data_IF_010630049018
#
_entry.id   IF_010630049018
#
_cell.length_a   1.000
_cell.length_b   1.000
_cell.length_c   1.000
_cell.angle_alpha   90.00
_cell.angle_beta   90.00
_cell.angle_gamma   90.00
#
_symmetry.space_group_name_H-M   'P 1'
#
loop_
_entity.id
_entity.type
_entity.pdbx_description
1 polymer ?
#
# COMPACT_ATOMS: atom_id res chain seq x y z
N UNK A 1 0.71 -2.30 14.81
CA UNK A 1 1.35 -3.04 13.73
C UNK A 1 2.75 -2.76 13.12
N UNK A 2 3.51 -1.98 13.46
CA UNK A 2 5.25 -1.61 12.88
C UNK A 2 5.55 -2.45 14.04
N UNK A 3 5.23 -2.09 15.10
CA UNK A 3 5.84 -2.55 16.82
C UNK A 3 5.92 -4.54 16.32
N UNK A 4 4.41 -4.83 16.05
CA UNK A 4 4.33 -6.06 16.05
C UNK A 4 4.95 -6.91 15.08
N UNK A 5 5.52 -6.63 13.47
CA UNK A 5 6.57 -6.20 12.76
C UNK A 5 7.91 -6.71 13.54
N UNK A 6 8.36 -5.72 14.40
CA UNK A 6 9.31 -5.62 15.01
C UNK A 6 9.58 -6.71 15.76
N UNK A 7 8.67 -6.74 16.57
CA UNK A 7 8.63 -7.82 17.64
C UNK A 7 8.74 -9.48 17.02
N UNK A 8 8.62 -9.51 15.91
CA UNK A 8 8.26 -11.30 14.96
C UNK A 8 9.95 -11.01 14.15
N UNK A 9 10.51 -9.78 14.41
CA UNK A 9 11.98 -9.64 13.48
C UNK A 9 11.86 -9.68 12.09
N UNK A 10 10.62 -9.20 11.55
CA UNK A 10 10.26 -8.52 10.48
C UNK A 10 10.30 -7.40 10.09
N UNK A 11 10.41 -6.65 10.92
CA UNK A 11 10.67 -5.18 10.77
C UNK A 11 11.35 -4.81 9.29
N UNK A 12 12.51 -5.37 8.94
CA UNK A 12 13.34 -5.28 8.03
C UNK A 12 12.87 -6.27 6.50
N UNK A 13 12.00 -6.77 6.52
CA UNK A 13 11.28 -7.37 5.23
C UNK A 13 10.29 -6.39 4.53
N UNK A 14 10.98 -6.12 3.29
CA UNK A 14 9.93 -5.32 2.61
C UNK A 14 8.48 -5.42 2.55
N UNK A 15 8.58 -6.80 2.13
CA UNK A 15 7.00 -7.43 1.85
C UNK A 15 6.16 -6.97 2.89
N UNK A 16 5.98 -7.23 4.32
CA UNK A 16 6.22 -6.74 6.15
C UNK A 16 5.71 -5.81 6.22
N UNK A 17 7.04 -4.76 5.49
CA UNK A 17 6.81 -2.73 5.90
C UNK A 17 6.01 -2.62 4.75
N UNK A 18 5.50 -3.30 3.11
CA UNK A 18 4.50 -2.86 2.63
C UNK A 18 3.07 -3.66 3.28
N UNK A 19 3.04 -4.79 3.56
CA UNK A 19 1.77 -5.15 4.26
C UNK A 19 1.55 -4.26 5.04
N UNK A 20 2.18 -3.77 6.20
CA UNK A 20 1.43 -2.88 7.54
C UNK A 20 1.51 -1.51 6.49
N UNK A 21 1.63 -1.00 5.96
CA UNK A 21 1.19 0.08 5.34
C UNK A 21 0.06 0.09 4.54
N UNK A 22 -0.07 -0.74 3.74
CA UNK A 22 -1.80 -0.97 2.96
C UNK A 22 -2.60 -1.66 4.50
N UNK A 23 -2.30 -2.37 5.21
CA UNK A 23 -2.87 -3.01 5.81
C UNK A 23 -4.34 -2.36 6.70
N UNK A 24 -4.14 -0.75 7.18
CA UNK A 24 -4.89 -0.18 7.32
C UNK A 24 -6.58 0.06 6.42
N UNK A 25 -5.94 0.13 5.25
CA UNK A 25 -6.71 0.26 3.67
C UNK A 25 -7.57 -0.78 3.83
N UNK A 26 -7.50 -2.18 4.01
CA UNK A 26 -7.68 -3.50 4.13
C UNK A 26 -8.92 -3.56 5.44
N UNK A 27 -8.00 -3.11 6.67
CA UNK A 27 -9.39 -3.36 7.54
C UNK A 27 -10.39 -2.83 7.71
N UNK A 28 -10.09 -1.47 6.95
CA UNK A 28 -11.23 -0.03 7.36
C UNK A 28 -12.82 -0.89 6.30
N UNK A 29 -13.64 -1.07 6.91
CA UNK A 29 -14.45 -1.21 5.83
C UNK A 29 -15.73 -0.42 6.22
N UNK A 30 -16.48 0.03 5.42
CA UNK A 30 -18.21 -0.01 5.92
C UNK A 30 -18.40 -0.54 6.77
N UNK A 31 -20.41 -0.40 6.77
CA UNK A 31 -21.08 -1.04 7.70
C UNK A 31 -21.96 -2.26 6.54
N UNK A 32 -21.60 -1.94 5.14
CA UNK A 32 -21.62 -3.12 3.88
C UNK A 32 -20.91 -3.84 3.89
N UNK A 33 -19.33 -3.91 4.66
CA UNK A 33 -18.50 -4.55 4.51
C UNK A 33 -17.31 -3.87 3.00
N UNK A 34 -17.52 -3.13 2.62
CA UNK A 34 -16.44 -2.44 1.73
C UNK A 34 -15.87 -1.33 1.79
N UNK A 35 -14.65 -1.54 1.31
CA UNK A 35 -13.18 -0.50 1.42
C UNK A 35 -13.38 0.78 1.00
N UNK A 36 -14.24 1.56 1.77
CA UNK A 36 -14.73 2.70 1.59
C UNK A 36 -13.72 3.81 1.08
N UNK A 37 -12.31 3.56 2.14
CA UNK A 37 -11.69 4.67 2.06
C UNK A 37 -10.80 4.27 1.06
N UNK A 38 -10.37 3.19 0.45
CA UNK A 38 -10.02 2.54 -0.44
C UNK A 38 -10.39 3.24 -1.84
N UNK A 39 -12.28 3.13 -1.66
CA UNK A 39 -12.91 3.58 -3.24
C UNK A 39 -12.80 4.93 -3.16
N UNK A 40 -12.56 5.88 -2.07
CA UNK A 40 -12.34 7.83 -1.66
C UNK A 40 -11.33 7.38 -2.55
N UNK A 41 -9.73 7.27 -1.96
CA UNK A 41 -8.47 6.96 -2.91
C UNK A 41 -8.54 7.05 -4.14
N UNK A 42 -8.92 6.23 -4.40
CA UNK A 42 -8.95 5.59 -6.07
C UNK A 42 -10.15 6.63 -6.72
N UNK A 43 -11.10 7.29 -5.94
CA UNK A 43 -11.90 8.39 -6.63
C UNK A 43 -11.39 9.76 -7.30
N UNK A 44 -10.26 10.19 -5.90
CA UNK A 44 -9.41 11.24 -5.72
C UNK A 44 -8.17 10.95 -7.16
N UNK A 45 -7.50 9.86 -7.11
CA UNK A 45 -6.56 9.33 -8.13
C UNK A 45 -7.16 10.09 -9.42
N UNK A 46 -8.29 9.52 -9.62
CA UNK A 46 -9.63 9.44 -10.92
C UNK A 46 -9.26 11.18 -11.25
N UNK A 47 -9.59 11.36 -10.44
CA UNK A 47 -10.20 13.05 -10.39
C UNK A 47 -9.13 14.33 -11.04
N UNK A 48 -7.84 13.61 -10.50
CA UNK A 48 -6.63 14.05 -10.39
C UNK A 48 -6.23 15.50 -9.28
N UNK A 49 -6.87 14.70 -8.44
CA UNK A 49 -7.10 15.31 -6.88
C UNK A 49 -6.01 14.59 -5.97
N UNK A 50 -5.22 14.01 -6.49
CA UNK A 50 -4.47 13.12 -5.35
C UNK A 50 -3.41 14.09 -4.57
N UNK A 51 -3.13 14.67 -4.98
CA UNK A 51 -2.43 15.96 -4.36
C UNK A 51 -2.80 16.95 -3.09
N UNK A 52 -4.15 16.55 -3.36
CA UNK A 52 -4.92 17.24 -2.22
C UNK A 52 -4.53 16.84 -0.66
N UNK A 53 -4.27 15.56 -1.07
CA UNK A 53 -4.16 14.06 0.29
C UNK A 53 -2.88 14.56 0.84
N UNK A 54 -1.83 15.02 -0.08
CA UNK A 54 -0.79 15.60 0.53
C UNK A 54 -0.33 16.35 1.58
N UNK A 55 -1.47 17.49 1.50
CA UNK A 55 -1.94 18.66 2.38
C UNK A 55 -2.50 18.11 3.73
N UNK A 56 -2.39 16.43 4.14
CA UNK A 56 -2.88 16.39 5.21
C UNK A 56 -2.24 15.45 5.67
N UNK A 57 -1.03 14.83 5.10
CA UNK A 57 0.24 14.04 5.39
C UNK A 57 1.01 14.38 6.49
N UNK A 58 0.59 15.49 7.20
CA UNK A 58 1.41 16.32 8.08
C UNK A 58 0.86 15.86 9.51
N UNK A 59 -0.29 15.11 9.28
CA UNK A 59 -0.96 14.34 10.48
C UNK A 59 -0.52 12.61 10.69
N UNK A 60 -0.09 12.92 10.33
CA UNK A 60 0.08 10.77 10.31
C UNK A 60 1.70 10.65 10.62
N UNK A 61 2.15 10.42 11.62
CA UNK A 61 4.08 10.60 11.38
C UNK A 61 3.98 8.87 11.80
N UNK A 62 3.25 7.79 11.98
CA UNK A 62 3.20 6.53 11.44
C UNK A 62 3.40 5.77 10.39
N UNK A 63 2.77 6.91 9.36
CA UNK A 63 2.90 6.56 7.53
C UNK A 63 4.48 6.71 7.32
N UNK A 64 4.46 7.97 8.28
CA UNK A 64 6.13 8.50 7.67
C UNK A 64 7.30 7.59 8.22
N UNK A 65 7.02 6.65 9.62
CA UNK A 65 8.01 6.23 10.13
C UNK A 65 8.51 4.73 9.10
N UNK A 66 7.12 3.68 8.93
CA UNK A 66 6.96 3.26 8.00
C UNK A 66 7.53 3.39 6.36
N UNK A 67 7.03 4.67 5.77
CA UNK A 67 7.91 5.54 4.73
C UNK A 67 9.29 5.24 4.69
N UNK A 68 9.84 6.18 5.92
CA UNK A 68 11.42 5.65 6.06
C UNK A 68 12.14 4.28 6.09
N UNK A 69 11.05 3.52 6.87
CA UNK A 69 11.99 2.30 6.50
C UNK A 69 12.17 1.87 5.51
N UNK A 70 11.12 1.91 4.58
CA UNK A 70 10.77 1.33 3.47
C UNK A 70 12.14 2.14 2.49
N UNK A 71 12.21 3.59 2.76
CA UNK A 71 13.76 3.89 2.10
C UNK A 71 14.55 3.63 2.65
N UNK A 72 14.92 3.10 3.64
CA UNK A 72 16.32 2.41 4.65
C UNK A 72 16.51 1.02 3.63
N UNK A 73 15.39 0.11 3.50
CA UNK A 73 15.79 -0.91 2.55
C UNK A 73 15.44 -0.92 1.16
N UNK A 74 16.07 0.50 0.54
CA UNK A 74 15.92 0.25 -0.66
C UNK A 74 17.15 0.91 -1.55
N UNK A 75 17.94 0.50 -2.48
CA UNK A 75 19.22 0.83 -3.15
C UNK A 75 18.82 1.79 -3.36
N UNK A 76 19.85 2.96 -3.49
CA UNK A 76 20.21 4.06 -3.54
C UNK A 76 19.72 4.69 -5.29
N UNK A 77 19.98 3.87 -6.05
CA UNK A 77 19.29 4.17 -7.57
C UNK A 77 17.62 3.83 -7.83
N UNK A 78 17.21 3.48 -6.30
CA UNK A 78 15.36 2.87 -6.03
C UNK A 78 14.91 4.29 -5.53
N UNK A 79 15.42 4.65 -4.38
CA UNK A 79 15.31 6.00 -3.71
C UNK A 79 14.23 6.85 -4.12
N UNK A 80 15.01 7.51 -5.57
CA UNK A 80 14.54 8.84 -5.67
C UNK A 80 12.72 8.81 -6.55
N UNK A 81 12.85 7.07 -6.71
CA UNK A 81 11.54 6.19 -7.73
C UNK A 81 10.51 5.98 -6.61
N UNK A 82 11.02 6.32 -5.61
CA UNK A 82 9.96 5.46 -4.60
C UNK A 82 8.50 6.90 -4.81
N UNK A 83 8.04 7.90 -4.69
CA UNK A 83 7.06 8.69 -4.24
C UNK A 83 6.34 8.20 -5.75
N UNK A 84 7.01 8.07 -6.87
CA UNK A 84 6.12 7.66 -7.88
C UNK A 84 5.57 6.21 -7.97
N UNK A 85 6.55 5.40 -7.62
CA UNK A 85 6.39 3.84 -7.58
C UNK A 85 4.94 3.71 -5.75
N UNK A 86 5.06 4.24 -5.14
CA UNK A 86 4.03 4.24 -4.35
C UNK A 86 2.91 4.82 -4.26
N UNK A 87 2.69 5.90 -5.13
CA UNK A 87 1.29 5.99 -5.97
C UNK A 87 0.74 5.59 -6.89
N UNK A 88 1.62 4.74 -7.87
CA UNK A 88 1.46 3.73 -8.91
C UNK A 88 0.88 2.67 -7.99
N UNK A 89 1.58 2.28 -7.16
CA UNK A 89 1.64 0.82 -6.18
C UNK A 89 -0.01 1.01 -5.26
N UNK A 90 -0.31 2.53 -4.77
CA UNK A 90 -1.39 2.53 -4.39
C UNK A 90 -2.56 2.77 -5.29
N UNK A 91 -2.52 2.83 -6.89
CA UNK A 91 -3.37 2.59 -7.34
C UNK A 91 -3.57 0.90 -7.77
N UNK A 92 -2.77 0.18 -7.64
CA UNK A 92 -2.74 -1.06 -7.69
C UNK A 92 -3.35 -1.92 -6.51
N UNK A 93 -3.22 -1.29 -5.33
CA UNK A 93 -3.51 -2.12 -3.55
C UNK A 93 -5.22 -1.32 -3.87
N UNK A 94 -5.75 -0.38 -4.23
CA UNK A 94 -7.11 0.23 -4.23
C UNK A 94 -7.94 -0.58 -5.05
N UNK A 95 -7.16 -0.66 -6.80
CA UNK A 95 -8.14 -1.31 -7.67
C UNK A 95 -8.16 -3.41 -7.13
N UNK A 96 -7.15 -3.67 -6.37
CA UNK A 96 -7.75 -4.99 -5.83
C UNK A 96 -8.51 -5.12 -4.54
N UNK A 97 -8.59 -3.99 -3.99
CA UNK A 97 -10.18 -3.82 -2.60
C UNK A 97 -11.02 -3.51 -3.68
N UNK A 98 -11.15 -2.73 -4.33
CA UNK A 98 -12.63 -2.87 -5.16
C UNK A 98 -12.71 -3.80 -5.93
N UNK A 99 -12.02 -4.54 -6.24
CA UNK A 99 -12.01 -6.39 -6.56
C UNK A 99 -12.36 -6.89 -5.93
N UNK A 100 -12.24 -7.46 -4.73
CA UNK A 100 -12.14 -7.51 -3.52
C UNK A 100 -13.69 -7.77 -2.83
N UNK A 101 -14.23 -6.21 -3.20
CA UNK A 101 -16.02 -5.66 -2.62
C UNK A 101 -16.63 -5.85 -3.48
N UNK A 102 -16.59 -6.31 -4.61
CA UNK A 102 -17.33 -7.65 -5.73
C UNK A 102 -17.56 -8.71 -5.38
N UNK A 103 -16.78 -9.07 -4.45
CA UNK A 103 -16.15 -10.51 -4.18
C UNK A 103 -16.80 -10.81 -2.38
N UNK A 104 -17.46 -10.09 -2.44
CA UNK A 104 -17.74 -10.06 -0.52
C UNK A 104 -18.49 -11.14 -0.01
N UNK A 105 -18.91 -12.28 -0.76
CA UNK A 105 -19.55 -13.42 -0.91
C UNK A 105 -18.83 -14.93 -0.48
N UNK A 106 -17.40 -14.15 -1.35
CA UNK A 106 -16.31 -15.20 -1.19
C UNK A 106 -15.63 -15.70 0.59
N UNK A 107 -14.85 -17.00 0.60
CA UNK A 107 -14.56 -17.31 2.09
C UNK A 107 -13.33 -16.28 2.13
N UNK A 108 -13.35 -16.00 3.42
CA UNK A 108 -12.72 -14.70 4.49
C UNK A 108 -10.60 -15.11 3.68
N UNK A 109 -10.30 -16.26 3.74
CA UNK A 109 -9.05 -16.59 3.10
C UNK A 109 -9.19 -16.46 1.78
N UNK A 110 -10.05 -16.60 1.25
CA UNK A 110 -9.61 -15.70 -0.59
C UNK A 110 -9.77 -14.55 -0.40
N UNK A 111 -10.07 -13.50 0.32
CA UNK A 111 -10.33 -12.17 0.41
C UNK A 111 -8.73 -11.77 0.71
N UNK A 112 -8.47 -12.34 1.63
CA UNK A 112 -6.75 -12.66 2.44
C UNK A 112 -5.97 -12.76 1.22
N UNK A 113 -5.89 -13.73 0.78
CA UNK A 113 -5.36 -14.23 -0.60
C UNK A 113 -4.96 -13.40 -1.55
N UNK A 114 -6.36 -12.74 -2.05
CA UNK A 114 -6.41 -11.37 -3.20
C UNK A 114 -5.14 -10.17 -2.45
N UNK A 115 -5.84 -9.94 -1.43
CA UNK A 115 -4.92 -8.61 -0.60
C UNK A 115 -3.67 -8.91 -0.39
N UNK A 116 -3.09 -10.22 -0.24
CA UNK A 116 -1.63 -10.51 0.03
C UNK A 116 -0.73 -10.72 -1.65
N UNK A 117 -1.54 -11.17 -2.53
CA UNK A 117 -1.11 -11.19 -3.75
C UNK A 117 -0.55 -9.43 -4.72
N UNK A 118 -1.78 -8.55 -3.41
CA UNK A 118 -1.29 -7.49 -4.43
C UNK A 118 -0.24 -6.48 -3.71
N UNK A 119 -0.19 -7.35 -2.79
CA UNK A 119 0.95 -6.65 -1.60
C UNK A 119 1.95 -7.21 -1.93
N UNK A 120 2.50 -8.73 -2.52
CA UNK A 120 3.30 -9.14 -3.11
C UNK A 120 3.60 -8.22 -4.29
N UNK A 121 2.52 -8.44 -5.50
CA UNK A 121 2.66 -7.50 -6.21
C UNK A 121 3.29 -5.87 -6.18
N UNK A 122 2.87 -5.37 -5.08
CA UNK A 122 3.23 -4.06 -4.71
C UNK A 122 4.94 -3.68 -4.47
N UNK A 123 4.99 -5.06 -3.57
CA UNK A 123 6.59 -5.27 -3.37
C UNK A 123 7.68 -5.24 -4.23
N UNK A 124 7.02 -5.98 -5.13
CA UNK A 124 8.12 -6.41 -6.24
C UNK A 124 8.11 -5.13 -7.48
N UNK A 125 7.11 -4.32 -7.58
CA UNK A 125 7.07 -3.05 -7.94
C UNK A 125 7.59 -2.17 -7.47
N UNK A 126 8.24 -1.86 -6.30
CA UNK A 126 8.48 -0.79 -5.33
C UNK A 126 10.15 -1.52 -5.35
N UNK A 127 10.09 -2.73 -5.68
CA UNK A 127 11.69 -3.24 -5.68
C UNK A 127 12.15 -3.42 -6.92
N UNK A 128 11.43 -2.71 -8.07
CA UNK A 128 12.27 -3.36 -9.35
C UNK A 128 13.27 -2.68 -9.78
N UNK A 129 14.58 -2.87 -10.75
CA UNK A 129 15.45 -2.27 -10.57
C UNK A 129 14.87 -0.79 -12.02
N UNK A 130 15.65 0.26 -11.76
CA UNK A 130 15.01 2.10 -12.06
C UNK A 130 15.51 0.57 -13.97
N UNK A 131 14.36 1.11 -14.96
CA UNK A 131 15.31 0.39 -16.61
C UNK A 131 15.77 1.08 -17.05
N UNK A 132 17.08 0.22 -17.68
CA UNK A 132 17.89 1.32 -18.69
C UNK A 132 17.65 1.74 -19.64
N UNK A 133 18.32 3.01 -19.54
CA UNK A 133 17.74 4.20 -20.29
C UNK A 133 18.55 3.47 -22.09
N UNK A 134 17.48 3.26 -22.76
CA UNK A 134 17.90 3.07 -24.29
C UNK A 134 18.04 4.14 -25.35
#
# INVERSE_FOLDING_TARGET
MLDGADAEGKGADLIELIRVFWRPLFEQTDYRGRHSYARFLAGLERSGMIETRQQVNAEFPETDRVTQRIIDLLPDAIRPLLPNRLRLTTGLVCGALLHIDRKLDAQPEAVEAMFEDAIAMAAAAIAVPPPKET
#
